data_IF_615466791096
#
_entry.id   IF_615466791096
#
_cell.length_a   1.000
_cell.length_b   1.000
_cell.length_c   1.000
_cell.angle_alpha   90.00
_cell.angle_beta   90.00
_cell.angle_gamma   90.00
#
_symmetry.space_group_name_H-M   'P 1'
#
loop_
_entity.id
_entity.type
_entity.pdbx_description
1 polymer ?
#
# COMPACT_ATOMS: atom_id res chain seq x y z
N UNK A 1 0.39 -17.37 3.22
CA UNK A 1 0.85 -18.77 3.65
C UNK A 1 0.41 -19.62 4.94
N UNK A 2 -0.54 -18.81 5.72
CA UNK A 2 -0.22 -19.60 6.43
C UNK A 2 -0.88 -20.97 6.55
N UNK A 3 -2.46 -20.86 5.82
CA UNK A 3 -2.75 -22.35 5.53
C UNK A 3 -1.63 -23.41 4.74
N UNK A 4 -0.82 -22.76 4.00
CA UNK A 4 0.48 -23.39 3.39
C UNK A 4 1.04 -24.13 4.64
N UNK A 5 1.74 -23.46 5.62
CA UNK A 5 2.16 -23.82 6.86
C UNK A 5 1.02 -24.62 7.42
N UNK A 6 -0.03 -24.48 7.59
CA UNK A 6 -0.80 -26.12 8.78
C UNK A 6 -0.81 -27.21 7.61
N UNK A 7 -0.94 -26.96 6.29
CA UNK A 7 -0.51 -28.17 5.65
C UNK A 7 0.93 -28.69 5.58
N UNK A 8 1.76 -28.27 5.46
CA UNK A 8 2.82 -28.50 5.23
C UNK A 8 3.37 -29.36 6.96
N UNK A 9 2.63 -28.58 8.21
CA UNK A 9 2.67 -29.32 8.91
C UNK A 9 1.86 -31.30 9.01
N UNK A 10 1.16 -30.82 8.68
CA UNK A 10 0.43 -31.88 8.85
C UNK A 10 1.20 -33.09 7.27
N UNK A 11 1.91 -32.62 6.54
CA UNK A 11 2.89 -33.40 6.05
C UNK A 11 2.52 -33.54 4.62
N UNK A 12 1.99 -31.94 4.39
CA UNK A 12 1.87 -32.37 2.44
C UNK A 12 3.02 -31.82 2.20
N UNK A 13 3.34 -32.62 0.39
CA UNK A 13 4.45 -31.45 -0.05
C UNK A 13 4.52 -30.01 -0.51
N UNK A 14 4.14 -29.32 0.48
CA UNK A 14 3.75 -27.66 -0.02
C UNK A 14 5.14 -26.74 -0.50
N UNK A 15 5.23 -25.78 -1.38
CA UNK A 15 6.21 -24.73 -1.43
C UNK A 15 5.42 -23.20 -2.17
N UNK A 16 6.25 -23.03 -1.48
CA UNK A 16 5.15 -21.87 -1.93
C UNK A 16 5.72 -20.84 -2.87
N UNK A 17 5.50 -19.32 -3.58
CA UNK A 17 5.70 -18.24 -3.55
C UNK A 17 5.27 -17.59 -3.38
N UNK A 18 5.97 -15.99 -3.23
CA UNK A 18 4.87 -14.89 -2.82
C UNK A 18 4.34 -13.70 -3.76
N UNK A 19 3.58 -14.38 -4.10
CA UNK A 19 2.23 -13.34 -5.12
C UNK A 19 1.47 -12.76 -4.30
N UNK A 20 1.41 -11.30 -4.35
CA UNK A 20 -0.07 -10.34 -3.92
C UNK A 20 0.91 -9.12 -4.60
N UNK A 21 -0.50 -8.28 -4.50
CA UNK A 21 0.06 -6.79 -4.89
C UNK A 21 0.37 -6.34 -4.22
N UNK A 22 0.14 -6.54 -2.57
CA UNK A 22 0.44 -5.69 -1.48
C UNK A 22 1.61 -5.68 -1.06
N UNK A 23 2.72 -6.59 -1.47
CA UNK A 23 3.97 -6.43 -1.09
C UNK A 23 4.41 -6.94 0.55
N UNK A 24 2.41 -7.67 1.22
CA UNK A 24 3.04 -7.65 2.69
C UNK A 24 3.40 -9.38 3.26
N UNK A 25 4.11 -9.64 2.25
CA UNK A 25 4.26 -11.10 3.01
C UNK A 25 5.87 -10.78 3.62
N UNK A 26 6.10 -11.41 4.58
CA UNK A 26 7.20 -11.61 5.38
C UNK A 26 8.09 -12.22 4.66
N UNK A 27 9.57 -12.37 5.06
CA UNK A 27 10.23 -13.41 4.33
C UNK A 27 10.82 -12.78 2.99
N UNK A 28 10.36 -11.96 2.58
CA UNK A 28 10.62 -11.69 0.80
C UNK A 28 10.99 -10.29 0.96
N UNK A 29 11.53 -9.18 -0.07
CA UNK A 29 11.85 -8.01 -0.03
C UNK A 29 10.95 -7.69 -1.28
N UNK A 30 10.72 -8.63 -1.80
CA UNK A 30 9.50 -8.17 -2.75
C UNK A 30 8.41 -9.67 -3.64
N UNK A 31 7.06 -9.09 -3.49
CA UNK A 31 6.11 -9.81 -3.98
C UNK A 31 6.04 -9.87 -5.88
N UNK A 32 5.70 -10.80 -6.49
CA UNK A 32 5.51 -10.50 -7.77
C UNK A 32 3.70 -9.86 -8.05
N UNK A 33 3.48 -8.50 -8.85
CA UNK A 33 2.74 -8.22 -8.70
C UNK A 33 2.05 -6.80 -8.45
N UNK A 34 3.37 -6.60 -7.17
CA UNK A 34 3.44 -5.27 -6.52
C UNK A 34 3.54 -4.40 -7.39
N UNK A 35 5.07 -4.33 -8.30
CA UNK A 35 5.22 -3.50 -9.04
C UNK A 35 4.47 -2.50 -10.26
N UNK A 36 3.81 -4.08 -11.17
CA UNK A 36 2.42 -3.73 -11.75
C UNK A 36 1.48 -2.91 -10.90
N UNK A 37 0.96 -3.13 -9.83
CA UNK A 37 0.21 -2.53 -9.02
C UNK A 37 0.57 -0.91 -8.48
N UNK A 38 1.72 -0.86 -8.46
CA UNK A 38 2.29 0.64 -8.16
C UNK A 38 2.40 1.37 -9.67
N UNK A 39 3.01 0.76 -10.70
CA UNK A 39 2.82 1.39 -12.03
C UNK A 39 1.24 1.91 -12.13
N UNK A 40 0.27 0.75 -11.67
CA UNK A 40 -1.12 1.25 -12.68
C UNK A 40 -2.22 2.50 -11.66
N UNK A 41 -1.43 2.67 -10.40
CA UNK A 41 -1.60 3.67 -9.16
C UNK A 41 -0.77 4.98 -9.62
N UNK A 42 0.41 4.95 -10.16
CA UNK A 42 1.36 5.72 -10.52
C UNK A 42 0.40 6.41 -11.56
N UNK A 43 0.34 5.73 -13.24
CA UNK A 43 -0.50 6.05 -14.17
C UNK A 43 -1.92 6.81 -13.36
N UNK A 44 -2.61 6.40 -12.99
CA UNK A 44 -4.07 6.97 -12.36
C UNK A 44 -3.33 7.99 -11.30
N UNK A 45 -2.52 8.37 -10.66
CA UNK A 45 -2.26 9.95 -10.48
C UNK A 45 -1.71 10.68 -11.31
N UNK A 46 -0.97 10.35 -11.58
CA UNK A 46 -0.15 11.22 -12.99
C UNK A 46 -1.58 11.73 -13.83
N UNK A 47 -2.45 10.85 -14.10
CA UNK A 47 -3.74 11.53 -15.23
C UNK A 47 -4.09 11.94 -14.56
N UNK A 48 -4.83 12.12 -12.95
CA UNK A 48 -5.06 13.06 -12.03
C UNK A 48 -4.72 14.33 -11.62
N UNK A 49 -3.40 14.68 -11.74
CA UNK A 49 -2.32 15.43 -11.68
C UNK A 49 -2.88 17.09 -12.68
N UNK A 50 -3.12 16.43 -14.10
CA UNK A 50 -3.50 17.00 -14.94
C UNK A 50 -4.71 18.01 -15.04
N UNK A 51 -5.90 17.29 -14.37
CA UNK A 51 -7.22 17.89 -14.14
C UNK A 51 -7.41 18.42 -12.42
N UNK A 52 -6.32 18.41 -11.88
CA UNK A 52 -6.25 18.99 -10.32
C UNK A 52 -5.80 20.02 -10.90
N UNK A 53 -4.62 20.23 -11.52
CA UNK A 53 -3.92 21.44 -12.05
C UNK A 53 -4.91 22.46 -12.37
N UNK A 54 -5.49 22.18 -13.40
CA UNK A 54 -6.71 22.96 -14.20
C UNK A 54 -7.60 23.64 -13.80
N UNK A 55 -8.16 23.36 -12.53
CA UNK A 55 -9.15 23.06 -12.08
C UNK A 55 -9.01 23.75 -10.23
N UNK A 56 -7.73 23.58 -10.30
CA UNK A 56 -7.55 24.22 -8.82
C UNK A 56 -8.26 23.37 -7.58
N UNK A 57 -8.07 22.46 -7.90
CA UNK A 57 -8.81 21.16 -6.44
C UNK A 57 -7.97 20.48 -5.62
N UNK A 58 -8.25 19.56 -4.91
CA UNK A 58 -7.56 18.86 -3.75
C UNK A 58 -7.98 17.47 -4.56
N UNK A 59 -7.71 16.42 -5.14
CA UNK A 59 -7.82 14.94 -5.34
C UNK A 59 -6.96 14.31 -4.08
N UNK A 60 -8.08 13.18 -3.65
CA UNK A 60 -7.65 12.00 -2.97
C UNK A 60 -7.84 10.74 -3.74
N UNK A 61 -6.82 9.98 -3.67
CA UNK A 61 -6.73 9.43 -4.75
C UNK A 61 -6.34 7.63 -3.66
N UNK A 62 -7.55 6.77 -3.42
CA UNK A 62 -7.54 5.86 -2.44
C UNK A 62 -6.96 4.55 -3.49
N UNK A 63 -5.50 4.28 -2.50
CA UNK A 63 -4.88 3.61 -3.14
C UNK A 63 -5.35 1.64 -2.27
N UNK A 64 -5.05 0.51 -3.19
CA UNK A 64 -5.10 -0.80 -2.50
C UNK A 64 -3.55 -0.86 -2.09
N UNK A 65 -3.77 -1.98 -0.96
CA UNK A 65 -2.85 -2.30 0.05
C UNK A 65 -3.09 -3.48 1.26
N UNK A 66 -4.59 -3.60 1.46
CA UNK A 66 -5.14 -3.99 2.72
C UNK A 66 -4.69 -3.63 3.88
N UNK A 67 -3.80 -4.19 4.70
CA UNK A 67 -3.32 -3.75 6.11
C UNK A 67 -2.58 -2.38 5.65
N UNK A 68 -1.50 -2.36 4.69
CA UNK A 68 -0.03 -1.91 4.32
C UNK A 68 -0.01 -1.24 3.82
N UNK A 69 1.20 -0.11 3.48
CA UNK A 69 0.93 1.27 2.72
C UNK A 69 1.92 1.02 1.67
N UNK A 70 2.31 -0.25 1.75
CA UNK A 70 3.59 -0.24 0.22
C UNK A 70 3.27 0.31 -0.98
N UNK A 71 2.04 0.07 -1.82
CA UNK A 71 2.00 0.48 -2.96
C UNK A 71 1.25 1.83 -2.72
N UNK A 72 0.68 2.64 -1.87
CA UNK A 72 0.63 3.89 -1.63
C UNK A 72 1.44 4.46 -1.31
N UNK A 73 2.79 4.19 -0.58
CA UNK A 73 4.24 4.63 -0.34
C UNK A 73 4.89 5.21 -1.84
N UNK A 74 4.97 4.01 -2.41
CA UNK A 74 5.62 3.73 -3.70
C UNK A 74 4.70 4.49 -4.84
N UNK A 75 3.72 4.70 -5.18
CA UNK A 75 3.05 5.20 -5.98
C UNK A 75 2.97 6.56 -6.21
N UNK A 76 2.72 7.11 -4.79
CA UNK A 76 2.71 8.38 -4.27
C UNK A 76 3.90 9.31 -4.36
N UNK A 77 4.88 8.60 -3.60
CA UNK A 77 6.58 8.60 -3.95
C UNK A 77 6.95 9.13 -5.65
N UNK A 78 6.74 8.26 -6.45
CA UNK A 78 7.05 8.15 -7.76
C UNK A 78 6.08 9.21 -8.64
N UNK A 79 4.83 9.90 -8.30
CA UNK A 79 4.26 10.60 -8.91
C UNK A 79 4.76 12.11 -8.01
N UNK A 80 4.99 12.03 -7.00
CA UNK A 80 5.27 13.34 -5.99
C UNK A 80 3.54 13.50 -5.53
N UNK A 81 3.35 13.12 -4.84
CA UNK A 81 2.04 13.37 -4.18
C UNK A 81 2.51 14.35 -2.99
N UNK A 82 1.52 15.48 -2.76
CA UNK A 82 1.70 16.25 -1.46
C UNK A 82 1.63 15.95 -0.58
N UNK A 83 0.85 14.71 -0.17
CA UNK A 83 0.29 14.18 1.23
C UNK A 83 0.47 12.84 0.96
N UNK A 84 0.92 11.58 2.10
CA UNK A 84 0.89 10.27 1.78
C UNK A 84 0.69 10.27 2.78
N UNK A 85 -0.46 8.71 2.95
CA UNK A 85 -0.92 8.30 4.29
C UNK A 85 -1.24 6.83 3.86
N UNK A 86 -0.78 6.64 4.85
CA UNK A 86 -0.36 5.29 4.95
C UNK A 86 -1.22 4.73 6.49
N UNK A 87 -1.25 3.27 6.44
CA UNK A 87 -2.05 2.38 7.56
C UNK A 87 -0.88 2.24 9.19
N UNK A 88 0.23 2.63 8.74
CA UNK A 88 0.85 2.38 9.40
C UNK A 88 1.59 3.56 10.44
N UNK A 89 1.15 4.80 9.77
CA UNK A 89 1.44 6.04 9.97
C UNK A 89 0.54 6.86 10.71
N UNK A 90 -0.53 6.64 11.41
CA UNK A 90 -1.72 7.08 12.00
C UNK A 90 -1.60 8.63 11.71
N UNK A 91 -2.68 9.00 10.89
CA UNK A 91 -2.47 11.46 10.70
C UNK A 91 -3.29 11.82 11.79
N UNK A 92 -2.98 12.93 11.90
CA UNK A 92 -3.57 13.55 12.53
C UNK A 92 -4.08 14.65 11.49
N UNK A 93 -5.39 15.07 11.51
CA UNK A 93 -6.70 16.03 10.45
C UNK A 93 -5.80 17.38 10.80
N UNK A 94 -5.48 17.50 11.43
CA UNK A 94 -5.04 19.17 11.81
C UNK A 94 -4.03 19.09 11.83
N UNK A 95 -2.89 18.41 11.04
CA UNK A 95 -1.54 18.76 10.60
C UNK A 95 -1.62 18.50 9.12
N UNK A 96 -2.97 17.67 8.48
CA UNK A 96 -3.41 17.68 6.97
C UNK A 96 -3.41 19.17 6.76
N UNK A 97 -4.63 19.49 7.68
CA UNK A 97 -5.49 20.91 7.04
C UNK A 97 -4.39 22.20 7.43
N UNK A 98 -3.42 22.26 8.27
CA UNK A 98 -2.59 22.95 8.87
C UNK A 98 -1.54 23.37 7.32
N UNK A 99 -0.89 21.69 6.44
CA UNK A 99 -0.02 21.51 5.51
C UNK A 99 -1.01 22.70 4.33
N UNK A 100 -2.07 21.80 4.23
CA UNK A 100 -3.07 22.62 2.73
C UNK A 100 -3.10 23.79 2.95
N UNK A 101 -3.43 24.83 4.28
CA UNK A 101 -3.32 26.15 4.18
C UNK A 101 -2.45 26.89 4.07
N UNK A 102 -1.21 26.24 4.66
CA UNK A 102 0.28 26.63 4.43
C UNK A 102 0.67 26.66 2.99
N UNK A 103 -0.09 25.83 1.76
CA UNK A 103 0.62 24.99 0.88
C UNK A 103 0.30 26.73 -0.06
N UNK A 104 1.16 27.05 -1.09
CA UNK A 104 0.88 27.84 -2.24
C UNK A 104 0.26 27.34 -3.30
N UNK A 105 0.13 26.23 -3.50
CA UNK A 105 -0.16 25.24 -4.63
C UNK A 105 -1.49 25.19 -4.89
N UNK A 106 -1.81 25.38 -5.89
CA UNK A 106 -3.41 26.10 -6.51
C UNK A 106 -3.87 24.49 -6.37
N UNK A 107 -3.61 23.56 -6.79
CA UNK A 107 -4.16 21.92 -6.12
C UNK A 107 -3.47 21.10 -5.83
N UNK A 108 -3.51 20.28 -4.99
CA UNK A 108 -3.16 19.19 -4.54
C UNK A 108 -3.23 18.29 -4.53
N UNK A 109 -2.65 16.90 -4.75
CA UNK A 109 -2.70 15.15 -4.53
C UNK A 109 -2.30 14.32 -3.66
N UNK A 110 -3.45 13.66 -2.68
CA UNK A 110 -3.21 13.00 -1.44
C UNK A 110 -3.27 11.43 -1.97
N UNK A 111 -2.15 10.82 -1.94
CA UNK A 111 -2.55 9.39 -1.85
C UNK A 111 -2.61 8.94 -0.95
N UNK A 112 -3.52 7.99 -0.02
CA UNK A 112 -4.68 7.67 0.65
C UNK A 112 -4.34 5.99 0.29
N UNK A 113 -3.98 5.06 1.35
CA UNK A 113 -3.82 3.62 1.47
C UNK A 113 -5.48 3.80 1.67
N UNK A 114 -6.06 2.40 1.36
CA UNK A 114 -7.56 2.16 2.00
C UNK A 114 -7.41 1.69 3.13
N UNK A 115 -6.58 1.36 4.08
CA UNK A 115 -6.42 1.31 5.20
C UNK A 115 -6.21 2.26 6.47
N UNK A 116 -6.25 3.62 5.86
CA UNK A 116 -5.60 4.37 6.72
C UNK A 116 -6.22 4.62 7.99
N UNK A 117 -5.68 5.60 8.86
CA UNK A 117 -5.82 5.47 10.01
C UNK A 117 -6.35 6.83 10.78
N UNK A 118 -7.03 7.51 11.13
CA UNK A 118 -6.90 9.09 12.13
C UNK A 118 -6.57 8.33 13.43
N UNK A 119 -5.36 9.30 13.58
CA UNK A 119 -4.98 9.20 15.15
C UNK A 119 -5.65 9.13 16.48
N UNK A 120 -6.70 9.58 16.13
CA UNK A 120 -8.04 9.46 17.40
C UNK A 120 -8.72 8.42 17.55
N UNK A 121 -9.12 7.42 16.58
CA UNK A 121 -9.62 6.13 16.27
C UNK A 121 -8.43 4.95 16.49
N UNK A 122 -7.33 5.07 16.04
CA UNK A 122 -6.03 4.02 16.84
C UNK A 122 -6.11 3.36 17.32
N UNK A 123 -6.73 3.15 18.21
CA UNK A 123 -6.91 2.23 19.30
C UNK A 123 -8.03 1.55 19.25
N UNK A 124 -9.05 2.03 18.60
CA UNK A 124 -9.99 1.08 17.95
C UNK A 124 -10.18 0.28 16.75
N UNK A 125 -10.61 -1.03 17.36
CA UNK A 125 -10.93 -2.06 16.73
C UNK A 125 -11.47 -1.94 15.22
N UNK A 126 -10.90 -2.38 13.93
CA UNK A 126 -11.45 -2.19 12.57
C UNK A 126 -12.95 -2.24 12.83
N UNK A 127 -13.92 -3.33 13.67
CA UNK A 127 -15.38 -3.15 13.31
C UNK A 127 -16.06 -2.19 14.01
N UNK A 128 -15.51 -1.43 15.18
CA UNK A 128 -15.52 -0.16 15.70
C UNK A 128 -15.70 0.84 14.69
N UNK A 129 -14.41 0.87 14.31
CA UNK A 129 -13.85 2.33 13.09
C UNK A 129 -14.81 2.30 11.71
N UNK A 130 -15.66 0.94 11.21
CA UNK A 130 -16.41 0.80 10.03
C UNK A 130 -17.95 0.98 10.84
N UNK A 131 -18.06 0.48 12.18
CA UNK A 131 -18.94 1.55 12.97
C UNK A 131 -19.77 2.64 12.69
N UNK A 132 -18.46 3.78 13.71
CA UNK A 132 -18.39 4.88 13.36
C UNK A 132 -18.48 5.10 12.39
N UNK A 133 -18.06 4.72 10.30
CA UNK A 133 -18.02 5.47 9.61
C UNK A 133 -19.75 5.22 8.66
N UNK A 134 -20.04 3.96 9.37
CA UNK A 134 -21.83 3.51 8.81
C UNK A 134 -22.70 4.38 9.45
N UNK A 135 -22.63 5.33 10.68
CA UNK A 135 -23.47 5.96 11.58
C UNK A 135 -22.72 7.39 10.85
N UNK A 136 -22.27 7.92 9.87
CA UNK A 136 -22.06 9.02 9.12
C UNK A 136 -22.45 9.09 8.08
N UNK A 137 -22.86 7.96 7.65
CA UNK A 137 -22.79 7.24 6.06
C UNK A 137 -21.65 7.68 5.33
N UNK A 138 -20.36 7.25 5.80
CA UNK A 138 -19.13 6.64 5.16
C UNK A 138 -19.14 5.64 4.70
N UNK A 139 -18.74 5.12 3.61
CA UNK A 139 -17.96 4.12 2.70
C UNK A 139 -16.54 3.54 3.18
N UNK A 140 -15.93 4.44 3.57
CA UNK A 140 -14.43 4.21 3.87
C UNK A 140 -14.01 5.19 4.19
N UNK A 141 -12.71 5.44 5.18
CA UNK A 141 -11.94 6.48 5.83
C UNK A 141 -11.15 7.55 4.45
N UNK A 142 -10.97 7.18 3.52
CA UNK A 142 -10.81 7.93 2.87
C UNK A 142 -12.22 9.11 2.48
N UNK A 143 -13.06 8.50 2.23
CA UNK A 143 -14.65 9.08 1.95
C UNK A 143 -14.62 10.47 3.46
N UNK A 144 -13.89 9.80 4.98
CA UNK A 144 -14.16 10.41 5.83
C UNK A 144 -13.14 11.47 5.84
N UNK A 145 -11.65 11.75 5.55
CA UNK A 145 -10.61 12.52 5.78
C UNK A 145 -10.83 13.56 4.35
N UNK A 146 -11.51 12.65 3.05
CA UNK A 146 -11.96 14.30 2.46
C UNK A 146 -13.24 14.94 3.06
N UNK A 147 -13.59 14.54 2.99
CA UNK A 147 -14.95 15.14 4.41
C UNK A 147 -14.82 15.99 5.18
N UNK A 148 -13.72 16.01 6.08
CA UNK A 148 -12.62 16.36 7.56
C UNK A 148 -12.22 17.89 6.23
N UNK A 149 -11.27 17.24 5.75
CA UNK A 149 -10.21 18.49 4.62
C UNK A 149 -11.62 19.34 4.16
N UNK A 150 -12.57 18.83 3.47
CA UNK A 150 -13.72 20.02 3.27
C UNK A 150 -13.61 20.75 4.02
N UNK A 151 -14.69 20.37 5.00
CA UNK A 151 -15.01 20.78 6.62
C UNK A 151 -14.04 22.06 7.05
N UNK A 152 -13.00 22.06 7.03
CA UNK A 152 -11.87 22.54 7.73
C UNK A 152 -11.15 23.87 6.98
N UNK A 153 -11.43 23.48 5.44
CA UNK A 153 -10.14 24.06 4.33
C UNK A 153 -11.37 24.97 3.49
N UNK A 154 -12.28 24.73 3.38
CA UNK A 154 -13.02 25.23 2.43
C UNK A 154 -12.88 25.39 0.57
N UNK A 155 -11.58 24.31 0.56
CA UNK A 155 -11.29 23.53 -0.62
C UNK A 155 -12.32 22.43 -1.22
N UNK A 156 -12.44 22.50 -2.39
CA UNK A 156 -13.40 21.21 -2.89
C UNK A 156 -12.57 20.18 -3.28
N UNK A 157 -12.86 18.97 -2.73
CA UNK A 157 -12.13 18.17 -2.45
C UNK A 157 -12.93 17.17 -3.43
N UNK A 158 -12.01 16.12 -4.11
CA UNK A 158 -12.65 15.14 -5.23
C UNK A 158 -11.62 14.21 -4.74
N UNK A 159 -12.56 12.60 -4.74
CA UNK A 159 -11.85 11.35 -4.86
C UNK A 159 -12.30 10.85 -5.86
N UNK A 160 -10.78 9.99 -5.57
CA UNK A 160 -10.77 8.86 -7.25
C UNK A 160 -10.09 7.53 -6.66
N UNK A 161 -11.14 6.44 -6.73
CA UNK A 161 -10.97 5.16 -6.33
C UNK A 161 -11.06 4.17 -7.40
N UNK A 162 -9.69 4.02 -7.63
CA UNK A 162 -9.28 3.16 -9.23
C UNK A 162 -9.84 1.68 -8.74
N UNK A 163 -9.92 1.28 -7.30
CA UNK A 163 -10.41 -0.46 -7.14
C UNK A 163 -9.79 -1.00 -7.84
N UNK A 164 -10.14 -2.40 -8.57
CA UNK A 164 -9.71 -3.44 -8.96
C UNK A 164 -8.50 -2.83 -10.45
N UNK A 165 -8.85 -2.09 -10.74
CA UNK A 165 -7.92 -1.92 -12.14
C UNK A 165 -6.58 -1.75 -11.13
N UNK A 166 -6.24 -1.46 -10.36
CA UNK A 166 -5.04 -1.83 -9.91
C UNK A 166 -4.73 -3.24 -9.76
N UNK A 167 -5.59 -4.08 -10.13
CA UNK A 167 -5.11 -5.93 -9.68
C UNK A 167 -4.82 -6.44 -11.68
N UNK A 168 -5.40 -5.16 -12.97
CA UNK A 168 -5.30 -5.56 -14.26
C UNK A 168 -4.04 -5.10 -14.49
N UNK A 169 -4.42 -4.87 -15.82
CA UNK A 169 -3.36 -4.94 -17.12
C UNK A 169 -2.16 -5.46 -17.47
N UNK A 170 -1.47 -5.26 -18.09
CA UNK A 170 0.03 -5.96 -18.85
C UNK A 170 1.06 -5.80 -17.25
N UNK A 171 1.32 -6.86 -16.96
CA UNK A 171 3.07 -7.04 -15.86
C UNK A 171 3.85 -6.02 -16.67
N UNK A 172 4.58 -5.29 -15.49
CA UNK A 172 5.49 -5.38 -15.07
C UNK A 172 6.96 -6.21 -16.22
N UNK A 173 8.13 -5.34 -16.45
CA UNK A 173 9.42 -6.28 -17.13
C UNK A 173 9.73 -6.58 -15.40
N UNK A 174 9.94 -6.15 -14.51
CA UNK A 174 10.19 -6.74 -13.05
C UNK A 174 9.58 -7.84 -12.45
N UNK A 175 7.91 -7.80 -12.72
CA UNK A 175 7.38 -8.46 -11.75
C UNK A 175 7.35 -9.93 -12.49
N UNK A 176 7.73 -9.82 -14.46
CA UNK A 176 7.56 -11.00 -15.00
C UNK A 176 8.82 -11.74 -14.94
N UNK A 177 10.21 -11.04 -14.20
CA UNK A 177 11.80 -11.30 -13.94
C UNK A 177 11.81 -11.84 -12.66
N UNK A 178 10.59 -11.41 -11.48
CA UNK A 178 10.50 -12.04 -10.41
C UNK A 178 9.82 -13.11 -10.23
N UNK A 179 8.49 -13.16 -10.89
CA UNK A 179 8.03 -14.46 -11.27
C UNK A 179 8.88 -15.81 -11.87
N UNK A 180 9.34 -14.90 -12.76
CA UNK A 180 9.85 -17.02 -13.50
C UNK A 180 11.10 -17.23 -12.31
N UNK A 181 11.94 -16.08 -12.06
CA UNK A 181 12.78 -16.90 -11.09
C UNK A 181 12.37 -17.29 -10.08
N UNK A 182 11.38 -16.67 -8.98
CA UNK A 182 10.52 -17.86 -8.07
C UNK A 182 9.87 -18.86 -8.78
N UNK A 183 9.34 -18.44 -9.19
CA UNK A 183 8.60 -19.69 -10.06
C UNK A 183 9.84 -21.13 -10.37
N UNK A 184 10.74 -20.47 -10.99
CA UNK A 184 11.78 -21.84 -11.22
C UNK A 184 12.16 -22.91 -9.92
N UNK A 185 12.52 -21.85 -9.22
CA UNK A 185 13.46 -22.12 -7.80
C UNK A 185 11.86 -22.90 -7.00
N UNK A 186 10.72 -22.68 -7.26
CA UNK A 186 9.89 -23.03 -6.67
C UNK A 186 9.57 -25.14 -7.46
N UNK A 187 10.03 -24.80 -8.44
CA UNK A 187 9.97 -26.31 -9.60
C UNK A 187 11.06 -26.83 -8.93
N UNK A 188 11.92 -26.39 -8.72
CA UNK A 188 13.43 -27.18 -8.32
C UNK A 188 13.23 -27.82 -6.77
N UNK A 189 13.03 -26.57 -5.88
CA UNK A 189 12.55 -27.47 -4.53
C UNK A 189 11.73 -28.22 -4.68
N UNK A 190 10.47 -28.84 -5.68
CA UNK A 190 9.86 -29.72 -5.67
C UNK A 190 10.68 -30.85 -6.15
N UNK A 191 11.72 -30.59 -7.25
CA UNK A 191 11.93 -31.93 -8.08
C UNK A 191 13.46 -32.28 -6.61
N UNK A 192 13.86 -31.40 -6.01
CA UNK A 192 14.46 -31.41 -5.15
C UNK A 192 14.39 -32.05 -3.33
N UNK A 193 12.83 -32.51 -3.58
CA UNK A 193 11.96 -32.54 -2.33
C UNK A 193 12.11 -31.86 -1.24
N UNK A 194 12.46 -30.21 -1.39
CA UNK A 194 13.02 -29.65 -0.49
C UNK A 194 11.79 -29.13 -0.23
N UNK A 195 10.55 -29.27 0.78
CA UNK A 195 9.77 -28.93 1.25
C UNK A 195 9.26 -28.32 2.68
N UNK A 196 8.42 -27.12 2.63
CA UNK A 196 8.07 -26.52 3.78
C UNK A 196 8.36 -25.01 3.66
N UNK A 197 8.82 -24.55 2.13
CA UNK A 197 9.40 -23.54 2.22
C UNK A 197 8.49 -22.47 0.89
N UNK A 198 9.15 -21.11 1.28
CA UNK A 198 8.75 -19.72 0.42
C UNK A 198 10.35 -20.02 -0.69
N UNK A 199 10.04 -19.86 -2.21
CA UNK A 199 10.85 -19.00 -2.75
C UNK A 199 10.60 -17.56 -2.76
N UNK A 200 11.51 -16.57 -1.88
CA UNK A 200 11.89 -15.53 -1.72
C UNK A 200 12.69 -14.94 -2.53
N UNK A 201 12.63 -13.50 -2.44
CA UNK A 201 13.95 -12.75 -3.02
C UNK A 201 14.41 -11.74 -1.89
N UNK A 202 15.74 -12.23 -1.14
CA UNK A 202 15.94 -11.68 -0.43
C UNK A 202 17.57 -10.90 -0.94
N UNK A 203 17.92 -9.21 -0.82
CA UNK A 203 19.04 -8.86 -1.17
C UNK A 203 19.38 -9.52 -2.52
N UNK A 204 18.19 -9.25 -3.45
CA UNK A 204 18.18 -9.67 -4.68
C UNK A 204 18.57 -11.17 -5.56
N UNK A 205 18.54 -11.82 -4.29
CA UNK A 205 18.80 -13.03 -3.75
C UNK A 205 18.08 -13.88 -4.34
N UNK A 206 17.46 -15.23 -4.90
CA UNK A 206 16.59 -16.11 -4.43
C UNK A 206 17.03 -16.80 -3.31
N UNK A 207 16.11 -17.00 -2.39
CA UNK A 207 16.52 -17.53 -1.11
C UNK A 207 15.51 -18.46 -0.64
N UNK A 208 15.66 -19.48 0.25
CA UNK A 208 14.08 -20.68 0.56
C UNK A 208 13.97 -20.12 2.03
N UNK A 209 12.91 -19.33 2.35
CA UNK A 209 12.48 -19.48 3.72
C UNK A 209 11.49 -20.38 4.07
N UNK A 210 11.66 -20.82 5.18
CA UNK A 210 10.96 -21.88 5.81
C UNK A 210 8.90 -21.24 5.98
N UNK A 211 8.04 -21.96 5.63
CA UNK A 211 6.67 -21.58 6.02
C UNK A 211 6.61 -21.12 7.43
N UNK A 212 7.26 -21.51 8.12
CA UNK A 212 7.00 -22.11 9.47
C UNK A 212 7.47 -19.95 10.23
N UNK A 213 8.17 -19.48 9.64
CA UNK A 213 8.89 -18.27 9.80
C UNK A 213 7.72 -17.01 8.93
N UNK A 214 7.39 -17.11 7.79
CA UNK A 214 6.51 -16.52 7.35
C UNK A 214 4.98 -16.45 7.56
N UNK A 215 4.43 -17.58 7.88
CA UNK A 215 3.10 -17.75 8.75
C UNK A 215 2.28 -17.00 9.88
N UNK A 216 1.65 -16.64 9.72
CA UNK A 216 0.94 -14.85 10.52
C UNK A 216 1.94 -14.27 10.65
N UNK A 217 2.95 -13.77 9.61
CA UNK A 217 3.39 -12.27 9.82
C UNK A 217 2.88 -11.63 8.93
N UNK A 218 2.79 -10.17 9.06
CA UNK A 218 2.42 -8.98 8.17
C UNK A 218 4.44 -8.27 8.08
N UNK A 219 4.42 -8.21 6.88
CA UNK A 219 5.34 -7.31 6.41
C UNK A 219 4.65 -5.57 6.08
N UNK A 220 4.95 -5.00 7.07
CA UNK A 220 4.39 -3.61 7.14
C UNK A 220 5.29 -2.56 7.10
N UNK A 221 5.06 -1.82 6.65
CA UNK A 221 6.07 -0.28 6.03
C UNK A 221 6.63 0.01 7.56
N UNK A 222 8.02 -0.10 7.32
CA UNK A 222 8.23 0.61 9.00
C UNK A 222 8.42 2.09 9.07
N UNK A 223 7.76 2.39 10.13
CA UNK A 223 7.49 4.32 9.88
C UNK A 223 8.66 5.22 9.82
N UNK A 224 9.92 4.68 10.25
CA UNK A 224 11.29 5.36 10.37
C UNK A 224 12.05 4.77 8.86
N UNK A 225 11.16 4.01 8.11
CA UNK A 225 12.10 3.53 6.62
C UNK A 225 12.24 4.57 5.88
N UNK A 226 14.16 4.30 5.57
CA UNK A 226 14.89 5.52 5.13
C UNK A 226 14.06 6.90 3.59
N UNK A 227 13.20 5.65 3.00
CA UNK A 227 12.29 6.19 1.43
C UNK A 227 11.27 7.19 1.93
N UNK A 228 10.64 7.14 3.67
CA UNK A 228 9.84 8.12 4.29
C UNK A 228 10.67 9.33 4.91
N UNK A 229 11.41 8.76 5.42
CA UNK A 229 12.54 10.11 6.23
C UNK A 229 13.00 11.11 4.60
N UNK A 230 13.40 10.71 3.62
CA UNK A 230 13.78 10.90 2.54
C UNK A 230 12.32 11.68 1.86
N UNK A 231 11.14 11.42 1.84
CA UNK A 231 10.17 11.85 1.26
C UNK A 231 9.87 12.97 1.87
N UNK A 232 10.17 12.68 3.76
CA UNK A 232 9.72 14.57 4.63
C UNK A 232 10.68 15.44 3.97
N UNK A 233 11.33 15.01 4.09
CA UNK A 233 12.71 16.17 3.36
C UNK A 233 12.43 16.41 2.03
N UNK A 234 11.72 16.03 1.63
CA UNK A 234 11.15 16.46 0.11
C UNK A 234 9.89 17.79 0.35
N UNK A 235 9.56 17.58 1.22
CA UNK A 235 8.47 18.17 2.15
C UNK A 235 6.77 17.50 1.45
N UNK A 236 7.17 16.02 1.78
CA UNK A 236 5.65 15.24 1.63
C UNK A 236 5.40 15.17 3.32
N UNK A 237 3.87 15.48 2.76
CA UNK A 237 3.72 15.53 4.14
C UNK A 237 2.85 13.67 4.43
N UNK A 238 3.17 13.29 6.25
CA UNK A 238 2.33 12.55 6.48
C UNK A 238 1.35 12.02 7.20
N UNK A 239 0.79 13.58 7.71
CA UNK A 239 0.18 13.58 8.68
C UNK A 239 0.16 13.79 10.21
N UNK A 240 1.32 13.07 10.21
CA UNK A 240 2.15 12.63 11.43
C UNK A 240 3.08 14.27 12.18
#
# INVERSE_FOLDING_TARGET
>A
HKTANLLSEKGLNVVTAPKTIDNDIWGTDVTFGFDSAVKVATETMDNIKTTASSHGRIFVVEVMGHKTGWVTLYSGIATGADIILIPEIPYDIKKITSYIEKSDKKYLVIAAAEGIVEKEFSSLKNKERRQLLSEKNLKSQVEKLALDIRTATDKEVRITIPGHTQRGGSPTARDRIVSMQTGTATALNIINKNYGVMAAVINGKIVNVPLKEVAGKLKVVPADAEIILQAKEMGICFGD
#
